data_IF_508352824802
#
_entry.id   IF_508352824802
#
_cell.length_a   1.000
_cell.length_b   1.000
_cell.length_c   1.000
_cell.angle_alpha   90.00
_cell.angle_beta   90.00
_cell.angle_gamma   90.00
#
_symmetry.space_group_name_H-M   'P 1'
#
loop_
_entity.id
_entity.type
_entity.pdbx_description
1 polymer ?
#
# COMPACT_ATOMS: atom_id res chain seq x y z
N UNK A 1 51.62 6.45 17.07
CA UNK A 1 49.83 6.31 16.68
C UNK A 1 49.62 5.23 17.07
N UNK A 2 48.88 5.13 18.04
CA UNK A 2 48.32 3.42 18.39
C UNK A 2 47.50 2.65 17.66
N UNK A 3 47.55 1.58 18.00
CA UNK A 3 46.63 0.69 17.66
C UNK A 3 44.93 1.01 17.51
N UNK A 4 44.48 1.32 18.53
CA UNK A 4 43.20 2.45 19.06
C UNK A 4 42.84 3.10 18.07
N UNK A 5 44.05 4.32 17.36
CA UNK A 5 43.86 5.56 17.00
C UNK A 5 43.41 4.63 15.50
N UNK A 6 44.54 3.85 15.41
CA UNK A 6 44.48 3.15 13.66
C UNK A 6 42.57 2.59 13.57
N UNK A 7 42.32 1.77 15.14
CA UNK A 7 40.90 1.49 14.45
C UNK A 7 39.69 2.63 14.44
N UNK A 8 40.06 3.64 15.35
CA UNK A 8 38.69 4.87 15.58
C UNK A 8 39.03 5.08 13.43
N UNK A 9 40.24 5.66 12.94
CA UNK A 9 40.18 6.27 11.66
C UNK A 9 39.67 5.25 10.98
N UNK A 10 39.89 3.92 11.49
CA UNK A 10 38.77 2.89 9.96
C UNK A 10 37.71 2.55 10.06
N UNK A 11 36.91 2.97 11.81
CA UNK A 11 35.10 3.29 11.68
C UNK A 11 34.87 4.15 11.01
N UNK A 12 35.64 5.60 11.07
CA UNK A 12 35.41 6.57 10.59
C UNK A 12 35.36 6.41 9.16
N UNK A 13 36.17 5.93 8.09
CA UNK A 13 36.66 5.81 6.77
C UNK A 13 35.16 4.81 6.57
N UNK A 14 35.08 4.02 7.63
CA UNK A 14 33.72 2.83 7.02
C UNK A 14 32.31 3.73 6.92
N UNK A 15 32.36 4.13 7.95
CA UNK A 15 30.87 5.26 8.33
C UNK A 15 30.66 5.82 6.80
N UNK A 16 32.01 6.95 6.61
CA UNK A 16 31.64 7.80 5.53
C UNK A 16 31.30 7.14 4.21
N UNK A 17 31.71 5.75 4.05
CA UNK A 17 31.74 4.97 2.75
C UNK A 17 30.22 4.62 2.83
N UNK A 18 29.56 4.37 4.08
CA UNK A 18 28.17 3.96 4.18
C UNK A 18 27.63 5.13 3.82
N UNK A 19 27.47 6.50 4.20
CA UNK A 19 26.68 6.95 4.05
C UNK A 19 26.47 7.82 2.21
N UNK A 20 28.28 7.65 1.58
CA UNK A 20 28.30 7.50 0.45
C UNK A 20 27.05 6.29 -0.77
N UNK A 21 27.46 5.33 0.27
CA UNK A 21 26.43 4.29 -0.81
C UNK A 21 25.00 4.21 -0.76
N UNK A 22 24.36 5.20 0.54
CA UNK A 22 23.23 5.59 0.51
C UNK A 22 22.90 6.46 -0.76
N UNK A 23 23.61 7.33 -0.95
CA UNK A 23 23.46 8.34 -2.06
C UNK A 23 22.91 8.08 -3.71
N UNK A 24 24.06 6.68 -3.57
CA UNK A 24 24.28 6.26 -4.61
C UNK A 24 23.12 5.35 -5.38
N UNK A 25 22.27 4.64 -4.46
CA UNK A 25 20.99 4.17 -4.54
C UNK A 25 19.43 4.89 -4.96
N UNK A 26 20.02 6.45 -5.95
CA UNK A 26 19.10 7.03 -6.76
C UNK A 26 19.61 7.34 -8.06
N UNK A 27 19.79 6.98 -9.01
CA UNK A 27 18.43 6.60 -10.12
C UNK A 27 18.61 5.34 -11.16
N UNK A 28 17.99 5.20 -11.47
CA UNK A 28 17.71 4.02 -12.37
C UNK A 28 17.62 2.07 -12.66
N UNK A 29 17.36 1.86 -11.35
CA UNK A 29 16.58 1.01 -11.70
C UNK A 29 15.01 1.88 -11.92
N UNK A 30 14.40 1.46 -13.08
CA UNK A 30 13.13 1.66 -13.93
C UNK A 30 12.30 1.07 -12.98
N UNK A 31 12.00 2.02 -11.61
CA UNK A 31 10.65 1.94 -10.88
C UNK A 31 9.80 1.18 -11.85
N UNK A 32 10.18 -0.20 -11.36
CA UNK A 32 8.49 -1.81 -11.71
C UNK A 32 8.11 -0.63 -10.97
N UNK A 33 6.12 0.28 -11.19
CA UNK A 33 5.87 0.92 -10.33
C UNK A 33 5.06 -0.63 -9.81
N UNK A 34 5.41 -1.72 -10.18
CA UNK A 34 4.91 -3.07 -9.54
C UNK A 34 6.07 -3.33 -8.42
N UNK A 35 5.58 -2.55 -7.46
CA UNK A 35 5.99 -3.17 -5.83
C UNK A 35 5.44 -4.37 -5.37
N UNK A 36 4.50 -4.73 -5.97
CA UNK A 36 3.71 -6.23 -5.56
C UNK A 36 4.06 -6.95 -6.47
N UNK A 37 5.22 -7.86 -6.84
CA UNK A 37 5.86 -8.90 -7.45
C UNK A 37 4.57 -10.22 -7.87
N UNK A 38 3.40 -10.21 -6.88
CA UNK A 38 2.63 -11.09 -7.20
C UNK A 38 1.36 -10.10 -6.65
N UNK A 39 0.74 -9.61 -7.60
CA UNK A 39 -0.67 -9.35 -8.45
C UNK A 39 -1.74 -10.32 -7.76
N UNK A 40 -2.97 -10.57 -7.26
CA UNK A 40 -3.97 -11.25 -6.92
C UNK A 40 -4.50 -11.28 -8.38
N UNK A 41 -4.56 -12.48 -8.80
CA UNK A 41 -6.02 -12.91 -9.86
C UNK A 41 -7.14 -12.55 -9.37
N UNK A 42 -8.22 -12.39 -10.45
CA UNK A 42 -9.54 -12.36 -10.37
C UNK A 42 -10.46 -13.26 -9.62
N UNK A 43 -9.50 -14.49 -9.67
CA UNK A 43 -10.33 -15.36 -8.31
C UNK A 43 -9.89 -15.00 -7.02
N UNK A 44 -8.37 -14.74 -6.99
CA UNK A 44 -7.53 -14.30 -4.96
C UNK A 44 -8.14 -13.04 -4.86
N UNK A 45 -8.35 -12.48 -5.56
CA UNK A 45 -8.88 -10.62 -5.10
C UNK A 45 -10.29 -11.51 -4.69
N UNK A 46 -11.09 -11.83 -5.64
CA UNK A 46 -12.40 -12.26 -5.74
C UNK A 46 -12.85 -13.28 -3.81
N UNK A 47 -11.18 -13.91 -3.37
CA UNK A 47 -11.70 -14.47 -2.27
C UNK A 47 -11.00 -14.09 -0.95
N UNK A 48 -10.27 -12.30 -1.60
CA UNK A 48 -9.89 -11.86 -0.53
C UNK A 48 -10.10 -10.91 -0.04
N UNK A 49 -11.62 -10.48 -1.04
CA UNK A 49 -12.76 -9.35 -0.64
C UNK A 49 -13.67 -9.81 -0.29
N UNK A 50 -13.92 -11.45 -0.12
CA UNK A 50 -15.34 -12.18 0.26
C UNK A 50 -16.52 -11.72 -0.62
N UNK A 51 -16.14 -11.62 -1.90
CA UNK A 51 -17.25 -11.11 -3.10
C UNK A 51 -16.68 -12.67 -3.99
N UNK A 52 -17.91 -12.57 -4.85
CA UNK A 52 -18.10 -13.27 -5.89
C UNK A 52 -16.84 -13.02 -7.05
N UNK A 53 -16.43 -13.55 -8.08
CA UNK A 53 -15.16 -13.30 -9.46
C UNK A 53 -16.15 -12.57 -10.08
N UNK A 54 -17.67 -12.82 -10.42
CA UNK A 54 -18.23 -11.81 -11.32
C UNK A 54 -18.68 -10.66 -10.83
N UNK A 55 -18.30 -10.43 -9.52
CA UNK A 55 -18.91 -9.02 -8.92
C UNK A 55 -17.15 -8.56 -8.84
N UNK A 56 -15.96 -8.78 -8.75
CA UNK A 56 -15.45 -7.86 -9.02
C UNK A 56 -14.97 -7.67 -10.39
N UNK A 57 -15.30 -8.39 -11.30
CA UNK A 57 -15.32 -8.10 -12.95
C UNK A 57 -16.30 -6.82 -13.22
N UNK A 58 -17.61 -7.15 -12.42
CA UNK A 58 -18.30 -5.82 -12.67
C UNK A 58 -18.02 -4.57 -12.25
N UNK A 59 -17.33 -4.78 -11.09
CA UNK A 59 -16.67 -3.46 -10.37
C UNK A 59 -15.32 -3.11 -10.37
N UNK A 60 -14.55 -3.68 -11.72
CA UNK A 60 -13.29 -3.47 -11.59
C UNK A 60 -13.10 -1.86 -11.77
N UNK A 61 -13.62 -1.37 -12.23
CA UNK A 61 -13.05 0.41 -12.63
C UNK A 61 -13.02 1.06 -10.85
N UNK A 62 -14.09 0.20 -9.86
CA UNK A 62 -14.10 1.08 -8.65
C UNK A 62 -12.82 0.32 -7.59
N UNK A 63 -12.30 -0.72 -8.39
CA UNK A 63 -11.17 -1.67 -7.24
C UNK A 63 -9.80 -1.23 -7.93
N UNK A 64 -8.67 -1.14 -7.42
CA UNK A 64 -6.99 -0.51 -7.87
C UNK A 64 -7.02 -2.07 -8.39
N UNK A 65 -7.00 -2.11 -9.47
CA UNK A 65 -6.18 -3.02 -10.60
C UNK A 65 -5.12 -2.03 -11.49
N UNK A 66 -4.40 -3.39 -11.91
CA UNK A 66 -3.67 -3.39 -13.07
C UNK A 66 -3.34 -3.70 -14.13
N UNK A 67 -3.08 -3.95 -15.68
CA UNK A 67 -2.83 -4.91 -16.68
C UNK A 67 -1.30 -4.92 -16.38
N UNK A 68 -1.33 -6.61 -16.24
CA UNK A 68 0.10 -6.79 -17.23
C UNK A 68 0.24 -7.87 -17.84
N UNK A 69 0.59 -6.63 -19.67
CA UNK A 69 -0.25 -7.28 -20.83
C UNK A 69 -1.44 -7.36 -20.81
N UNK A 70 -2.31 -8.55 -21.01
CA UNK A 70 -3.35 -8.79 -21.00
C UNK A 70 -4.67 -9.54 -19.75
N UNK A 71 -3.45 -9.44 -18.76
CA UNK A 71 -3.64 -9.78 -17.21
C UNK A 71 -4.40 -9.11 -16.71
N UNK A 72 -5.32 -8.72 -16.08
CA UNK A 72 -5.83 -7.92 -15.33
C UNK A 72 -5.60 -9.10 -13.74
N UNK A 73 -5.09 -8.39 -12.76
CA UNK A 73 -3.95 -8.18 -11.69
C UNK A 73 -4.48 -7.19 -10.67
N UNK A 74 -4.70 -7.60 -9.22
CA UNK A 74 -4.89 -6.86 -8.65
C UNK A 74 -3.54 -6.91 -7.10
N UNK A 75 -3.42 -5.13 -7.03
CA UNK A 75 -1.83 -5.36 -6.79
C UNK A 75 -2.50 -5.49 -5.04
N UNK A 76 -2.36 -6.45 -4.38
CA UNK A 76 -2.81 -6.71 -2.56
C UNK A 76 -2.24 -5.68 -1.64
N UNK A 77 -1.28 -4.76 -2.05
CA UNK A 77 -1.03 -3.52 -1.18
C UNK A 77 -1.66 -2.47 -1.44
N UNK A 78 -2.33 -2.29 -2.80
CA UNK A 78 -3.19 -1.04 -3.32
C UNK A 78 -4.63 -1.59 -2.54
N UNK A 79 -5.12 -2.96 -2.74
CA UNK A 79 -6.97 -3.35 -2.34
C UNK A 79 -6.80 -3.06 -0.84
N UNK A 80 -5.26 -3.29 0.16
CA UNK A 80 -5.54 -2.80 1.58
C UNK A 80 -5.83 -1.35 1.42
N UNK A 81 -4.72 -0.58 1.01
CA UNK A 81 -4.97 0.71 1.18
C UNK A 81 -6.46 0.94 0.85
N UNK A 82 -7.09 1.06 -0.33
CA UNK A 82 -8.47 1.42 -0.45
C UNK A 82 -9.73 0.81 0.33
N UNK A 83 -9.17 -0.49 1.01
CA UNK A 83 -10.10 -0.86 1.47
C UNK A 83 -10.22 -0.06 3.14
N UNK A 84 -8.92 0.38 3.77
CA UNK A 84 -8.62 1.62 4.54
C UNK A 84 -9.20 2.65 4.38
N UNK A 85 -8.91 3.23 3.23
CA UNK A 85 -9.79 4.24 2.91
C UNK A 85 -11.56 4.44 2.85
N UNK A 86 -11.94 3.84 2.28
CA UNK A 86 -13.47 3.24 2.27
C UNK A 86 -13.92 2.64 3.30
N UNK A 87 -13.24 2.45 4.21
CA UNK A 87 -13.69 2.26 5.88
C UNK A 87 -13.22 3.81 6.41
N UNK A 88 -12.58 4.39 6.15
CA UNK A 88 -12.52 5.53 7.02
C UNK A 88 -13.70 6.47 6.29
N UNK A 89 -13.63 6.64 5.03
CA UNK A 89 -15.05 7.64 4.46
C UNK A 89 -16.26 7.17 5.35
N UNK A 90 -16.58 5.90 4.82
CA UNK A 90 -17.73 5.18 5.65
C UNK A 90 -17.77 5.56 7.59
N UNK A 91 -16.67 5.76 8.35
CA UNK A 91 -16.90 6.08 9.24
C UNK A 91 -16.99 7.47 9.69
N UNK A 92 -16.60 8.50 8.98
CA UNK A 92 -16.58 9.59 8.79
C UNK A 92 -18.32 10.07 8.61
N UNK A 93 -18.32 9.47 7.59
CA UNK A 93 -19.88 9.88 6.68
C UNK A 93 -20.99 9.29 7.38
N UNK A 94 -21.18 8.15 8.63
CA UNK A 94 -21.72 8.07 9.76
C UNK A 94 -21.87 8.50 10.90
N UNK A 95 -20.48 9.58 11.02
CA UNK A 95 -20.29 10.46 12.21
C UNK A 95 -21.25 11.98 11.90
N UNK A 96 -21.54 12.32 10.62
CA UNK A 96 -22.36 13.26 10.12
C UNK A 96 -23.81 13.19 9.81
N UNK A 97 -24.41 11.67 10.03
CA UNK A 97 -25.51 11.89 9.56
C UNK A 97 -26.40 11.57 11.08
N UNK A 98 -25.66 11.21 12.20
CA UNK A 98 -26.30 11.02 13.43
C UNK A 98 -27.17 11.97 13.99
N UNK A 99 -26.86 13.16 13.68
CA UNK A 99 -27.36 14.49 14.31
C UNK A 99 -28.35 15.11 14.06
N UNK A 100 -29.20 13.85 13.34
CA UNK A 100 -30.29 14.44 12.41
C UNK A 100 -31.95 13.72 13.07
N UNK A 101 -31.93 13.29 14.01
CA UNK A 101 -33.03 12.81 14.39
C UNK A 101 -33.91 13.03 15.87
N UNK A 102 -34.58 13.84 15.71
CA UNK A 102 -35.91 14.34 16.79
C UNK A 102 -37.23 12.90 16.76
N UNK A 103 -37.14 12.25 17.35
CA UNK A 103 -38.55 11.25 17.30
C UNK A 103 -38.89 11.50 18.77
N UNK A 104 -39.74 12.00 19.08
CA UNK A 104 -40.77 12.12 19.94
C UNK A 104 -41.69 10.83 20.41
N UNK A 105 -41.85 10.76 21.78
CA UNK A 105 -42.35 10.15 22.68
C UNK A 105 -43.39 9.99 21.77
N UNK A 106 -44.23 8.58 21.58
CA UNK A 106 -45.95 8.76 21.59
C UNK A 106 -46.63 8.60 23.38
N UNK A 107 -47.42 9.43 23.48
CA UNK A 107 -48.05 9.25 25.05
C UNK A 107 -49.29 7.95 24.10
#
# INVERSE_FOLDING_TARGET
MGLIEKIADDLDKLNKKIDKLAVEKSVAAAESKFKDKEGLKDFEAAEYLGVSKSSILRHKEQLPHAYLGNRLIFPKSALRKWLTEKSIENVDQKVIEKDGYKIRKLD
#
